data_IF_518197760810
#
_entry.id   IF_518197760810
#
_cell.length_a   1.000
_cell.length_b   1.000
_cell.length_c   1.000
_cell.angle_alpha   90.00
_cell.angle_beta   90.00
_cell.angle_gamma   90.00
#
_symmetry.space_group_name_H-M   'P 1'
#
loop_
_entity.id
_entity.type
_entity.pdbx_description
1 polymer ?
#
# COMPACT_ATOMS: atom_id res chain seq x y z
N UNK A 1 20.19 -32.52 -36.26
CA UNK A 1 20.44 -31.29 -35.19
C UNK A 1 18.62 -30.47 -35.15
N UNK A 2 18.00 -31.16 -35.71
CA UNK A 2 16.91 -30.62 -35.77
C UNK A 2 15.52 -30.94 -34.85
N UNK A 3 15.97 -32.37 -34.21
CA UNK A 3 14.87 -32.64 -33.18
C UNK A 3 15.46 -32.35 -32.20
N UNK A 4 16.53 -32.32 -31.61
CA UNK A 4 17.09 -31.93 -30.14
C UNK A 4 16.43 -30.17 -30.08
N UNK A 5 16.55 -29.46 -31.02
CA UNK A 5 16.37 -28.60 -31.53
C UNK A 5 14.52 -28.28 -30.54
N UNK A 6 13.74 -28.73 -31.49
CA UNK A 6 12.17 -29.24 -31.32
C UNK A 6 11.80 -30.01 -29.72
N UNK A 7 12.49 -30.94 -29.08
CA UNK A 7 12.37 -31.33 -27.67
C UNK A 7 12.46 -29.75 -26.43
N UNK A 8 13.64 -29.48 -26.85
CA UNK A 8 14.16 -28.27 -26.28
C UNK A 8 13.02 -26.90 -26.04
N UNK A 9 12.58 -27.07 -27.04
CA UNK A 9 10.98 -25.62 -27.43
C UNK A 9 9.78 -26.41 -26.93
N UNK A 10 9.61 -27.74 -26.78
CA UNK A 10 8.59 -28.79 -26.02
C UNK A 10 9.20 -28.17 -24.45
N UNK A 11 10.26 -28.53 -24.10
CA UNK A 11 10.52 -28.43 -22.33
C UNK A 11 10.56 -27.20 -22.22
N UNK A 12 10.81 -26.23 -22.59
CA UNK A 12 10.32 -24.88 -22.13
C UNK A 12 9.12 -24.11 -22.54
N UNK A 13 8.72 -24.94 -23.37
CA UNK A 13 6.78 -24.45 -23.41
C UNK A 13 6.26 -24.93 -22.14
N UNK A 14 6.11 -26.41 -21.72
CA UNK A 14 5.47 -26.88 -20.88
C UNK A 14 5.98 -26.15 -19.60
N UNK A 15 7.45 -26.26 -19.47
CA UNK A 15 8.01 -25.50 -18.04
C UNK A 15 7.14 -23.93 -17.83
N UNK A 16 7.04 -22.81 -18.80
CA UNK A 16 6.19 -22.09 -18.49
C UNK A 16 5.05 -22.15 -18.58
N UNK A 17 4.24 -23.21 -18.84
CA UNK A 17 2.51 -23.51 -18.34
C UNK A 17 2.59 -23.86 -17.24
N UNK A 18 3.43 -24.96 -16.49
CA UNK A 18 3.65 -25.31 -15.33
C UNK A 18 4.11 -24.00 -14.49
N UNK A 19 4.59 -22.65 -14.65
CA UNK A 19 4.92 -21.90 -14.06
C UNK A 19 3.43 -20.73 -13.95
N UNK A 20 2.83 -20.95 -15.25
CA UNK A 20 1.31 -20.28 -15.17
C UNK A 20 0.31 -21.10 -14.30
N UNK A 21 0.94 -22.35 -14.14
CA UNK A 21 -0.48 -23.06 -13.30
C UNK A 21 -0.11 -22.72 -12.26
N UNK A 22 1.21 -22.44 -11.32
CA UNK A 22 1.11 -22.19 -10.05
C UNK A 22 0.95 -20.74 -9.93
N UNK A 23 0.14 -19.66 -10.87
CA UNK A 23 0.35 -18.11 -10.41
C UNK A 23 -1.62 -18.65 -10.18
N UNK A 24 -2.07 -19.50 -10.03
CA UNK A 24 -3.76 -20.13 -10.20
C UNK A 24 -3.96 -20.79 -8.69
N UNK A 25 -2.71 -21.05 -8.28
CA UNK A 25 -2.94 -21.64 -6.77
C UNK A 25 -2.91 -21.29 -5.77
N UNK A 26 -3.29 -21.64 -4.67
CA UNK A 26 -3.51 -20.94 -3.68
C UNK A 26 -1.95 -20.54 -2.77
N UNK A 27 -2.60 -19.75 -1.58
CA UNK A 27 -0.91 -19.53 -1.21
C UNK A 27 -0.54 -20.31 -0.28
N UNK A 28 -1.70 -21.25 0.23
CA UNK A 28 -1.46 -22.81 1.05
C UNK A 28 -0.58 -23.79 0.23
N UNK A 29 -1.25 -23.54 -1.37
CA UNK A 29 -0.60 -24.52 -1.91
C UNK A 29 1.16 -24.44 -2.58
N UNK A 30 0.86 -23.24 -2.45
CA UNK A 30 2.26 -23.12 -3.02
C UNK A 30 3.26 -22.66 -1.59
N UNK A 31 2.76 -22.78 -0.43
CA UNK A 31 3.94 -23.07 0.80
C UNK A 31 4.26 -24.58 0.61
N UNK A 32 3.30 -25.18 -0.05
CA UNK A 32 3.59 -27.26 0.36
C UNK A 32 4.84 -27.55 -1.30
N UNK A 33 4.50 -26.30 -2.33
CA UNK A 33 5.24 -26.84 -3.22
C UNK A 33 6.65 -26.88 -3.29
N UNK A 34 7.43 -27.72 -3.66
CA UNK A 34 8.79 -28.28 -3.26
C UNK A 34 9.62 -28.22 -5.13
N UNK A 35 8.73 -28.58 -5.85
CA UNK A 35 9.58 -28.42 -7.30
C UNK A 35 10.12 -27.05 -7.48
N UNK A 36 9.06 -26.47 -7.34
CA UNK A 36 9.09 -24.96 -7.59
C UNK A 36 9.47 -23.76 -7.06
N UNK A 37 9.91 -24.54 -5.85
CA UNK A 37 10.03 -24.07 -4.65
C UNK A 37 10.58 -22.26 -4.85
N UNK A 38 11.39 -22.10 -5.72
CA UNK A 38 11.50 -20.73 -5.89
C UNK A 38 10.87 -19.68 -6.60
N UNK A 39 10.25 -20.37 -7.53
CA UNK A 39 9.09 -19.30 -8.09
C UNK A 39 7.92 -19.32 -7.62
N UNK A 40 7.61 -20.33 -6.48
CA UNK A 40 6.26 -20.37 -5.51
C UNK A 40 6.58 -19.24 -4.22
N UNK A 41 7.69 -19.36 -3.91
CA UNK A 41 8.29 -18.07 -2.98
C UNK A 41 8.17 -16.70 -3.68
N UNK A 42 8.24 -16.71 -4.85
CA UNK A 42 8.12 -15.63 -5.33
C UNK A 42 6.97 -15.04 -5.69
N UNK A 43 6.13 -15.64 -6.06
CA UNK A 43 4.70 -15.88 -6.47
C UNK A 43 3.98 -15.39 -5.09
N UNK A 44 4.54 -15.56 -3.85
CA UNK A 44 4.10 -15.26 -2.64
C UNK A 44 4.81 -13.95 -2.03
N UNK A 45 5.99 -13.51 -2.48
CA UNK A 45 6.43 -12.50 -2.69
C UNK A 45 5.90 -10.90 -3.14
N UNK A 46 5.50 -11.39 -4.32
CA UNK A 46 4.31 -10.69 -4.93
C UNK A 46 3.15 -9.83 -4.33
N UNK A 47 2.60 -11.09 -4.18
CA UNK A 47 1.43 -11.19 -3.43
C UNK A 47 1.25 -10.10 -2.28
N UNK A 48 2.49 -10.65 -1.56
CA UNK A 48 2.77 -9.95 -0.62
C UNK A 48 2.92 -8.28 -0.30
N UNK A 49 3.71 -8.11 -1.55
CA UNK A 49 3.98 -6.68 -2.00
C UNK A 49 2.75 -5.96 -2.49
N UNK A 50 1.55 -6.62 -3.16
CA UNK A 50 0.21 -6.00 -3.77
C UNK A 50 -0.40 -5.75 -2.30
N UNK A 51 -0.66 -6.78 -1.13
CA UNK A 51 -1.06 -6.21 -0.36
C UNK A 51 -0.55 -5.10 0.76
N UNK A 52 0.75 -4.54 0.73
CA UNK A 52 1.58 -3.70 1.19
C UNK A 52 2.25 -3.88 2.41
N UNK A 53 2.57 -5.20 2.11
CA UNK A 53 3.37 -5.92 3.19
C UNK A 53 4.90 -6.30 2.89
N UNK A 54 5.46 -5.29 2.89
CA UNK A 54 7.12 -5.11 2.78
C UNK A 54 8.08 -5.91 3.66
N UNK A 55 7.59 -6.64 4.87
CA UNK A 55 7.90 -6.96 5.35
C UNK A 55 7.56 -8.80 5.14
N UNK A 56 6.75 -9.17 4.54
CA UNK A 56 6.54 -10.68 4.95
C UNK A 56 7.52 -10.88 2.79
N UNK A 57 6.60 -9.75 2.40
CA UNK A 57 7.29 -10.29 0.89
C UNK A 57 8.86 -9.76 0.77
N UNK A 58 9.70 -9.34 1.79
CA UNK A 58 11.28 -9.73 1.81
C UNK A 58 11.21 -10.51 2.20
N UNK A 59 10.85 -11.09 3.03
CA UNK A 59 11.02 -12.59 3.67
C UNK A 59 10.79 -13.76 2.83
N UNK A 60 9.93 -13.69 2.06
CA UNK A 60 9.28 -14.99 0.88
C UNK A 60 10.39 -14.48 -0.42
N UNK A 61 10.99 -12.81 -0.61
CA UNK A 61 11.96 -12.99 -1.64
C UNK A 61 13.19 -13.72 -1.02
N UNK A 62 13.91 -13.69 -0.06
CA UNK A 62 15.43 -13.67 0.88
C UNK A 62 14.79 -15.41 0.81
N UNK A 63 14.00 -16.15 0.92
CA UNK A 63 13.51 -17.73 0.79
C UNK A 63 13.71 -18.25 -0.52
N UNK A 64 13.34 -17.47 -1.46
CA UNK A 64 13.21 -17.50 -2.82
C UNK A 64 14.65 -17.64 -3.93
N UNK A 65 15.36 -16.41 -3.38
CA UNK A 65 16.69 -16.55 -3.61
C UNK A 65 17.43 -17.86 -3.33
N UNK A 66 17.11 -18.05 -1.81
CA UNK A 66 18.21 -19.08 -1.14
C UNK A 66 17.79 -20.64 -1.69
N UNK A 67 16.56 -20.77 -2.48
CA UNK A 67 16.42 -21.89 -3.08
C UNK A 67 16.43 -21.70 -4.75
N UNK A 68 16.78 -20.90 -5.49
CA UNK A 68 17.40 -20.41 -7.17
C UNK A 68 18.46 -20.96 -7.61
N UNK A 69 17.97 -20.82 -8.10
CA UNK A 69 19.96 -21.47 -8.66
C UNK A 69 20.20 -20.25 -9.49
N UNK A 70 21.45 -20.45 -9.76
CA UNK A 70 22.57 -18.91 -9.94
C UNK A 70 22.14 -18.31 -10.85
N UNK A 71 22.08 -19.08 -11.74
CA UNK A 71 21.35 -17.85 -13.51
C UNK A 71 19.95 -17.47 -13.39
N UNK A 72 18.84 -17.99 -11.91
CA UNK A 72 17.89 -17.15 -11.62
C UNK A 72 17.69 -16.09 -10.85
N UNK A 73 19.20 -16.26 -10.00
CA UNK A 73 19.10 -15.65 -8.49
C UNK A 73 19.14 -14.03 -9.25
N UNK A 74 19.76 -13.26 -10.14
CA UNK A 74 19.83 -12.19 -10.76
C UNK A 74 18.12 -11.79 -10.98
N UNK A 75 17.20 -12.64 -11.66
CA UNK A 75 16.03 -12.39 -12.35
C UNK A 75 15.12 -12.06 -11.04
N UNK A 76 15.49 -13.12 -10.19
CA UNK A 76 14.54 -13.03 -8.54
C UNK A 76 14.45 -11.58 -7.93
N UNK A 77 16.45 -11.52 -7.97
CA UNK A 77 16.89 -10.61 -7.12
C UNK A 77 15.64 -9.12 -7.95
N UNK A 78 15.91 -8.85 -8.89
CA UNK A 78 15.43 -7.70 -10.02
C UNK A 78 14.06 -7.40 -9.69
N UNK A 79 13.10 -8.93 -9.36
CA UNK A 79 11.86 -8.47 -9.26
C UNK A 79 11.41 -8.44 -7.88
N UNK A 80 12.22 -8.57 -6.92
CA UNK A 80 12.45 -8.50 -5.54
C UNK A 80 11.79 -6.79 -5.25
N UNK A 81 13.18 -6.51 -5.72
CA UNK A 81 13.96 -4.99 -6.28
C UNK A 81 11.93 -4.28 -5.89
N UNK A 82 11.70 -4.32 -7.27
CA UNK A 82 10.20 -3.94 -7.59
C UNK A 82 9.33 -4.59 -6.80
N UNK A 83 9.07 -5.36 -6.32
CA UNK A 83 7.89 -5.69 -5.65
C UNK A 83 7.80 -5.12 -4.45
N UNK A 84 9.12 -4.67 -3.52
CA UNK A 84 9.73 -4.61 -2.15
C UNK A 84 9.22 -2.75 -2.65
N UNK A 85 9.74 -2.21 -3.71
CA UNK A 85 9.71 -0.54 -4.10
C UNK A 85 7.89 -0.56 -3.85
N UNK A 86 7.15 -1.37 -4.30
CA UNK A 86 5.88 -1.31 -4.50
C UNK A 86 5.23 -1.23 -2.88
N UNK A 87 5.67 -2.27 -2.56
CA UNK A 87 5.07 -2.79 -1.38
C UNK A 87 5.11 -1.30 -0.09
N UNK A 88 6.71 -0.98 -0.21
CA UNK A 88 7.06 0.39 0.53
C UNK A 88 6.24 1.50 -0.50
N UNK A 89 5.82 1.41 -1.35
CA UNK A 89 5.28 2.80 -2.08
C UNK A 89 6.12 3.90 -2.07
N UNK A 90 7.43 3.75 -2.49
CA UNK A 90 8.33 4.23 -3.25
C UNK A 90 8.14 4.03 -4.79
N UNK A 91 7.93 5.35 -5.65
CA UNK A 91 7.37 5.72 -6.72
C UNK A 91 8.62 5.67 -7.62
N UNK A 92 9.70 6.36 -7.20
CA UNK A 92 10.75 6.73 -7.72
C UNK A 92 11.47 5.36 -7.96
N UNK A 93 11.73 4.59 -6.85
CA UNK A 93 12.74 3.51 -6.75
C UNK A 93 11.72 2.22 -8.02
N UNK A 94 10.68 2.19 -7.40
CA UNK A 94 9.42 1.38 -8.38
C UNK A 94 10.07 1.71 -9.82
N UNK A 95 10.08 2.78 -10.67
CA UNK A 95 10.04 3.20 -11.66
C UNK A 95 11.57 2.83 -11.94
N UNK A 96 12.93 3.20 -11.30
CA UNK A 96 14.09 2.44 -11.86
C UNK A 96 14.09 1.17 -11.81
N UNK A 97 13.34 0.71 -11.02
CA UNK A 97 13.47 -1.19 -10.53
C UNK A 97 12.64 -2.16 -12.07
N UNK A 98 11.60 -1.44 -12.27
CA UNK A 98 10.84 -1.89 -13.79
C UNK A 98 11.83 -1.69 -14.71
N UNK A 99 12.19 -0.45 -14.50
CA UNK A 99 13.31 -0.26 -15.91
C UNK A 99 14.24 -1.19 -16.21
N UNK A 100 15.22 -1.71 -14.87
CA UNK A 100 16.01 -2.96 -15.07
C UNK A 100 15.60 -3.93 -14.70
N UNK A 101 14.20 -3.79 -15.29
CA UNK A 101 13.35 -5.18 -15.89
C UNK A 101 13.46 -5.42 -17.29
N UNK A 102 13.60 -4.16 -17.74
CA UNK A 102 13.06 -4.21 -18.92
C UNK A 102 11.65 -4.14 -19.56
N UNK A 103 10.75 -3.49 -18.48
CA UNK A 103 9.10 -4.08 -18.21
C UNK A 103 9.12 -2.12 -18.79
N UNK A 104 7.71 -1.89 -19.26
CA UNK A 104 6.96 -0.84 -19.45
C UNK A 104 7.01 -0.12 -18.23
N UNK A 105 7.55 1.03 -18.08
CA UNK A 105 7.70 2.02 -16.70
C UNK A 105 6.16 1.85 -16.39
N UNK A 106 5.60 2.22 -15.59
CA UNK A 106 4.66 2.19 -14.89
C UNK A 106 4.25 3.88 -15.51
N UNK A 107 3.20 3.91 -15.87
CA UNK A 107 2.24 5.45 -16.24
C UNK A 107 2.46 6.82 -15.42
N UNK A 108 2.84 7.55 -15.66
CA UNK A 108 3.04 8.80 -14.50
C UNK A 108 1.58 9.12 -13.08
N UNK A 109 0.71 9.15 -14.16
CA UNK A 109 -0.80 8.89 -13.53
C UNK A 109 -0.75 7.93 -12.54
N UNK A 110 -0.10 6.64 -12.32
CA UNK A 110 -0.02 5.72 -11.43
C UNK A 110 0.99 5.91 -10.22
N UNK A 111 2.38 6.09 -11.20
CA UNK A 111 3.16 6.79 -10.01
C UNK A 111 3.02 8.02 -9.36
N UNK A 112 2.10 9.02 -9.65
CA UNK A 112 1.19 10.31 -8.59
C UNK A 112 0.07 9.77 -7.55
N UNK A 113 -0.58 8.29 -8.28
CA UNK A 113 -1.70 7.80 -6.86
C UNK A 113 -0.47 6.93 -6.23
N UNK A 114 0.64 6.21 -6.25
CA UNK A 114 1.24 5.73 -5.41
C UNK A 114 2.14 7.08 -4.69
N UNK A 115 2.38 7.90 -4.91
CA UNK A 115 3.02 9.14 -3.94
C UNK A 115 1.44 9.98 -3.28
N UNK A 116 0.29 9.63 -3.85
CA UNK A 116 -0.75 10.22 -2.93
C UNK A 116 -0.55 9.34 -2.27
N UNK A 117 -0.73 7.93 -2.00
CA UNK A 117 -0.62 7.08 -0.93
C UNK A 117 -0.04 7.23 -0.19
N UNK A 118 1.62 7.27 -0.43
CA UNK A 118 2.36 7.58 0.05
C UNK A 118 2.43 8.22 1.17
N UNK A 119 1.55 9.15 0.89
CA UNK A 119 1.92 11.08 1.69
C UNK A 119 0.97 10.60 2.66
N UNK A 120 -0.29 9.79 1.99
CA UNK A 120 -1.79 9.62 3.36
C UNK A 120 -0.97 8.86 4.37
N UNK A 121 -0.60 7.55 3.98
CA UNK A 121 0.03 6.36 5.01
C UNK A 121 1.04 6.21 4.36
N UNK A 122 2.24 6.27 5.46
CA UNK A 122 3.60 7.00 5.17
C UNK A 122 4.06 5.06 5.49
N UNK A 123 5.08 4.56 4.78
CA UNK A 123 4.97 3.10 4.60
C UNK A 123 5.74 2.81 6.28
N UNK A 124 5.74 1.53 6.92
CA UNK A 124 6.68 1.21 8.03
C UNK A 124 7.69 1.05 7.72
N UNK A 125 8.62 2.10 8.74
CA UNK A 125 10.12 2.33 8.45
C UNK A 125 10.22 3.96 7.80
N UNK A 126 9.33 4.58 7.59
CA UNK A 126 9.72 5.83 7.28
C UNK A 126 10.12 6.41 8.32
N UNK A 127 11.23 7.79 8.27
CA UNK A 127 11.29 8.67 9.13
C UNK A 127 10.31 9.66 10.11
N UNK A 128 10.23 9.53 11.38
CA UNK A 128 9.61 10.12 12.41
C UNK A 128 8.64 11.10 12.16
N UNK A 129 9.01 11.92 11.21
CA UNK A 129 9.27 13.54 10.55
C UNK A 129 8.23 12.82 9.84
N UNK A 130 8.01 12.16 9.08
CA UNK A 130 6.63 11.98 7.55
C UNK A 130 5.53 11.79 7.98
N UNK A 131 5.80 10.61 9.40
CA UNK A 131 4.63 10.15 10.35
C UNK A 131 4.03 11.59 10.60
N UNK A 132 5.12 12.30 11.45
CA UNK A 132 4.64 13.60 11.97
C UNK A 132 3.69 14.74 10.77
N UNK A 133 4.55 14.99 9.55
CA UNK A 133 3.75 14.92 8.71
C UNK A 133 2.36 14.93 8.42
N UNK A 134 2.13 13.51 8.37
CA UNK A 134 0.58 13.12 7.89
C UNK A 134 -0.37 13.43 9.09
N UNK A 135 0.53 13.48 10.49
CA UNK A 135 -0.31 14.05 12.02
C UNK A 135 -1.29 15.13 11.63
N UNK A 136 0.41 16.05 11.85
CA UNK A 136 -0.05 17.78 11.36
C UNK A 136 -0.73 17.99 10.83
N UNK A 137 -0.63 17.50 9.36
CA UNK A 137 -1.65 17.74 8.19
C UNK A 137 -3.36 17.27 8.72
N UNK A 138 -3.80 16.44 9.43
CA UNK A 138 -4.59 16.21 10.29
C UNK A 138 -4.76 16.96 11.25
N UNK A 139 -4.25 17.53 11.97
CA UNK A 139 -4.30 18.56 13.02
C UNK A 139 -4.32 19.77 12.60
N UNK A 140 -3.94 20.11 11.50
CA UNK A 140 -4.04 21.60 11.05
C UNK A 140 -5.48 21.35 10.19
N UNK A 141 -5.86 20.50 9.68
CA UNK A 141 -7.32 20.42 9.24
C UNK A 141 -8.32 20.69 10.42
N UNK A 142 -8.25 19.94 11.38
CA UNK A 142 -8.95 20.21 12.80
C UNK A 142 -8.78 21.73 13.68
N UNK A 143 -7.62 22.02 13.08
CA UNK A 143 -7.74 23.40 13.76
C UNK A 143 -8.20 24.83 12.16
N UNK A 144 -7.94 24.25 11.50
CA UNK A 144 -9.28 24.90 10.17
C UNK A 144 -10.33 25.25 10.62
N UNK A 145 -11.11 23.30 10.60
CA UNK A 145 -12.31 23.54 11.09
C UNK A 145 -13.24 24.30 12.22
N UNK A 146 -11.87 24.01 12.80
CA UNK A 146 -12.30 25.20 14.35
C UNK A 146 -12.25 26.66 13.88
N UNK A 147 -11.38 27.11 12.87
CA UNK A 147 -11.37 28.75 12.65
C UNK A 147 -12.28 28.87 12.05
N UNK A 148 -12.77 27.95 11.03
CA UNK A 148 -13.78 28.25 10.07
C UNK A 148 -15.41 28.21 10.61
N UNK A 149 -15.51 27.43 11.97
CA UNK A 149 -16.58 27.14 12.97
C UNK A 149 -16.40 28.52 14.24
N UNK A 150 -15.86 28.72 14.41
CA UNK A 150 -15.76 30.22 15.20
C UNK A 150 -15.69 31.14 14.24
N UNK A 151 -15.40 31.48 12.94
CA UNK A 151 -15.41 32.78 12.36
C UNK A 151 -17.26 32.78 11.53
N UNK A 152 -17.91 31.32 11.34
CA UNK A 152 -18.96 31.59 10.94
C UNK A 152 -20.04 31.86 12.27
N UNK A 153 -19.92 31.75 13.24
CA UNK A 153 -20.75 32.09 14.86
C UNK A 153 -20.68 33.22 14.96
N UNK A 154 -19.29 34.05 14.97
CA UNK A 154 -18.54 35.22 15.14
C UNK A 154 -19.86 36.24 13.93
N UNK A 155 -19.65 35.80 12.76
CA UNK A 155 -20.37 36.23 11.66
C UNK A 155 -22.01 36.73 11.71
N UNK A 156 -22.24 35.28 12.72
CA UNK A 156 -23.97 35.15 12.88
C UNK A 156 -24.39 36.23 14.02
N UNK A 157 -23.17 36.05 14.53
CA UNK A 157 -23.55 36.64 15.76
C UNK A 157 -23.49 38.39 16.07
N UNK A 158 -22.67 38.96 14.70
CA UNK A 158 -22.56 40.93 14.11
C UNK A 158 -24.43 41.38 14.47
N UNK A 159 -25.19 40.84 13.67
CA UNK A 159 -26.62 40.96 13.73
C UNK A 159 -27.07 41.08 15.08
N UNK A 160 -27.30 40.14 16.07
CA UNK A 160 -27.52 40.03 17.37
C UNK A 160 -26.87 40.81 18.61
N UNK A 161 -26.31 42.17 18.07
CA UNK A 161 -25.57 42.64 19.15
C UNK A 161 -24.29 41.99 19.53
N UNK A 162 -23.71 41.52 19.18
CA UNK A 162 -22.61 40.36 19.43
C UNK A 162 -22.74 39.89 20.66
N UNK A 163 -22.24 38.41 20.90
CA UNK A 163 -22.43 37.54 21.86
C UNK A 163 -20.91 38.26 22.67
N UNK A 164 -20.86 38.29 24.27
CA UNK A 164 -19.75 37.99 24.93
C UNK A 164 -19.01 36.91 24.60
N UNK A 165 -17.29 37.22 24.77
CA UNK A 165 -16.40 35.93 24.75
C UNK A 165 -17.02 35.07 25.39
N UNK A 166 -17.23 34.86 26.71
CA UNK A 166 -17.78 33.81 27.20
C UNK A 166 -18.96 32.50 26.72
N UNK A 167 -20.16 33.18 26.16
CA UNK A 167 -21.15 32.53 25.40
C UNK A 167 -20.64 31.89 24.68
N UNK A 168 -20.24 32.71 23.47
CA UNK A 168 -19.37 32.39 21.99
C UNK A 168 -18.33 31.05 22.10
N UNK A 169 -17.43 30.79 23.03
CA UNK A 169 -16.44 30.15 23.34
C UNK A 169 -17.32 28.94 23.84
N UNK A 170 -18.17 28.79 24.87
CA UNK A 170 -19.29 27.92 24.90
C UNK A 170 -20.01 26.98 24.21
N UNK A 171 -20.38 28.04 23.07
CA UNK A 171 -21.37 27.47 22.21
C UNK A 171 -20.70 27.12 20.95
N UNK A 172 -19.49 27.38 20.93
CA UNK A 172 -18.26 27.18 19.98
C UNK A 172 -17.45 26.09 20.17
N UNK A 173 -17.29 25.46 21.56
CA UNK A 173 -16.82 24.44 22.65
C UNK A 173 -17.77 23.35 22.59
N UNK A 174 -19.26 23.32 22.58
CA UNK A 174 -20.48 22.42 22.26
C UNK A 174 -20.74 21.87 20.59
N UNK A 175 -20.80 22.97 19.78
CA UNK A 175 -20.55 22.53 18.16
C UNK A 175 -18.98 21.85 18.13
N UNK A 176 -17.63 22.29 18.73
CA UNK A 176 -16.54 21.43 18.21
C UNK A 176 -16.99 19.71 18.68
N UNK A 177 -17.32 19.33 20.11
CA UNK A 177 -17.75 18.53 20.78
C UNK A 177 -18.67 17.65 20.18
N UNK A 178 -20.05 18.30 19.08
CA UNK A 178 -20.79 17.50 18.41
C UNK A 178 -20.08 17.14 17.23
N UNK A 179 -19.17 18.23 16.54
CA UNK A 179 -18.34 17.75 15.33
C UNK A 179 -17.26 16.78 15.34
N UNK A 180 -16.45 16.48 16.38
CA UNK A 180 -15.48 15.60 16.31
C UNK A 180 -16.36 14.46 17.20
N UNK A 181 -17.62 14.28 17.60
CA UNK A 181 -18.46 13.29 18.02
C UNK A 181 -18.88 12.68 16.68
N UNK A 182 -19.61 13.30 16.00
CA UNK A 182 -19.67 12.84 14.13
C UNK A 182 -18.29 12.20 13.69
N UNK A 183 -17.13 12.79 13.81
CA UNK A 183 -15.97 12.79 13.38
C UNK A 183 -15.63 11.55 13.75
N UNK A 184 -15.49 11.13 14.77
CA UNK A 184 -15.04 9.89 15.76
C UNK A 184 -15.66 8.84 15.28
N UNK A 185 -17.07 9.20 15.19
CA UNK A 185 -18.30 7.92 15.06
C UNK A 185 -18.62 7.70 13.43
N UNK A 186 -18.45 8.48 12.48
CA UNK A 186 -18.29 8.08 11.53
C UNK A 186 -16.83 7.45 10.90
N UNK A 187 -15.39 8.22 11.23
CA UNK A 187 -14.33 7.33 11.00
C UNK A 187 -14.46 6.05 12.11
N UNK A 188 -14.79 5.74 13.33
CA UNK A 188 -14.73 4.70 13.59
C UNK A 188 -15.93 3.78 12.67
N UNK A 189 -16.86 4.25 12.12
CA UNK A 189 -17.59 3.40 10.70
C UNK A 189 -16.86 2.79 10.06
N UNK A 190 -16.38 4.03 9.27
CA UNK A 190 -15.03 3.39 7.70
C UNK A 190 -14.20 2.49 7.99
N UNK A 191 -13.55 2.64 9.34
CA UNK A 191 -12.36 1.94 9.89
C UNK A 191 -12.98 0.35 10.42
N UNK A 192 -14.18 0.16 11.13
CA UNK A 192 -14.63 -0.91 10.85
C UNK A 192 -15.42 -1.52 9.44
N UNK A 193 -15.69 -1.07 8.26
CA UNK A 193 -16.01 -1.00 7.12
C UNK A 193 -14.76 -1.36 6.31
N UNK A 194 -13.30 -0.63 6.32
CA UNK A 194 -12.67 -1.33 6.01
C UNK A 194 -11.35 -2.31 6.41
N UNK A 195 -11.72 -2.66 7.89
CA UNK A 195 -11.39 -4.18 8.50
C UNK A 195 -12.27 -5.03 8.06
N UNK A 196 -13.37 -5.00 7.91
CA UNK A 196 -14.53 -5.97 7.62
C UNK A 196 -14.26 -6.66 6.09
N UNK A 197 -13.75 -5.35 4.78
CA UNK A 197 -13.50 -5.99 4.05
C UNK A 197 -12.27 -6.70 3.60
N UNK A 198 -11.25 -6.18 4.76
CA UNK A 198 -9.83 -6.72 4.93
C UNK A 198 -10.09 -8.52 5.23
N UNK A 199 -11.18 -8.31 6.36
CA UNK A 199 -11.19 -9.75 6.73
C UNK A 199 -12.02 -10.57 5.66
N UNK A 200 -12.58 -10.11 4.88
CA UNK A 200 -13.31 -10.79 3.75
C UNK A 200 -13.01 -11.04 2.55
N UNK A 201 -11.28 -10.30 2.41
CA UNK A 201 -10.64 -10.31 1.23
C UNK A 201 -9.32 -12.01 1.73
N UNK A 202 -9.69 -12.40 2.81
CA UNK A 202 -9.11 -13.44 3.38
C UNK A 202 -9.77 -14.74 3.80
N UNK A 203 -10.83 -14.76 2.88
CA UNK A 203 -11.50 -16.16 2.71
C UNK A 203 -11.33 -16.38 1.47
#
# INVERSE_FOLDING_TARGET
MAQKARQVKLSQKSAAAEMQALEQRSDEELERETKYKSAALSILGARAAERYDATASREYFRRAIAASRPQERMQIRRMADASLALAERRPDDLKAAVERLGQQAPSSRQLLLLRLTGVLSPPPGSSIWLKLRGIAIGIFLVVAILAIGFAIVKLIAIPFGGLAFAPSVLAGAVLVAIVLGILVLVGRRRQAGARARAAAGSQ
#
